data_IF_552638167373
#
_entry.id   IF_552638167373
#
_cell.length_a   1.000
_cell.length_b   1.000
_cell.length_c   1.000
_cell.angle_alpha   90.00
_cell.angle_beta   90.00
_cell.angle_gamma   90.00
#
_symmetry.space_group_name_H-M   'P 1'
#
loop_
_entity.id
_entity.type
_entity.pdbx_description
1 polymer ?
#
# COMPACT_ATOMS: atom_id res chain seq x y z
N UNK A 1 28.50 -14.12 -8.01
CA UNK A 1 27.80 -15.18 -6.54
C UNK A 1 26.34 -14.86 -6.69
N UNK A 2 25.68 -16.48 -7.13
CA UNK A 2 24.32 -16.03 -6.72
C UNK A 2 23.75 -16.02 -5.26
N UNK A 3 22.43 -15.23 -5.40
CA UNK A 3 21.87 -14.80 -4.09
C UNK A 3 21.35 -15.83 -3.27
N UNK A 4 20.93 -15.79 -2.16
CA UNK A 4 20.48 -17.14 -1.26
C UNK A 4 19.17 -17.66 -1.79
N UNK A 5 19.55 -18.93 -1.35
CA UNK A 5 17.80 -20.11 -1.72
C UNK A 5 16.75 -19.00 -1.44
N UNK A 6 16.22 -18.57 0.07
CA UNK A 6 15.06 -18.22 0.31
C UNK A 6 14.78 -16.71 -0.39
N UNK A 7 15.82 -15.65 -0.25
CA UNK A 7 16.18 -14.68 -1.58
C UNK A 7 15.24 -15.17 -3.10
N UNK A 8 15.75 -15.62 -3.59
CA UNK A 8 15.33 -15.94 -4.78
C UNK A 8 13.87 -16.86 -4.77
N UNK A 9 13.39 -17.19 -4.02
CA UNK A 9 11.91 -17.75 -4.09
C UNK A 9 11.28 -16.61 -3.38
N UNK A 10 11.51 -16.14 -2.54
CA UNK A 10 10.47 -15.17 -2.80
C UNK A 10 10.37 -14.00 -3.44
N UNK A 11 11.59 -13.46 -4.26
CA UNK A 11 11.58 -12.57 -5.42
C UNK A 11 10.71 -13.74 -6.66
N UNK A 12 10.83 -14.72 -6.79
CA UNK A 12 9.79 -15.32 -7.91
C UNK A 12 8.50 -15.04 -7.29
N UNK A 13 8.20 -15.55 -5.86
CA UNK A 13 7.08 -15.55 -5.20
C UNK A 13 6.23 -14.01 -5.63
N UNK A 14 7.12 -12.87 -5.62
CA UNK A 14 6.49 -11.82 -5.67
C UNK A 14 5.96 -11.58 -6.92
N UNK A 15 6.99 -12.00 -7.72
CA UNK A 15 6.72 -11.70 -9.36
C UNK A 15 5.71 -12.05 -9.73
N UNK A 16 5.39 -13.15 -9.71
CA UNK A 16 3.84 -14.28 -9.81
C UNK A 16 2.87 -13.24 -9.58
N UNK A 17 2.73 -12.98 -8.07
CA UNK A 17 1.92 -12.46 -7.31
C UNK A 17 1.41 -10.96 -8.21
N UNK A 18 2.26 -10.48 -8.21
CA UNK A 18 2.23 -9.28 -8.95
C UNK A 18 1.94 -9.47 -11.09
N UNK A 19 2.09 -10.39 -11.33
CA UNK A 19 1.66 -11.20 -12.83
C UNK A 19 0.10 -11.42 -12.25
N UNK A 20 0.08 -12.08 -11.61
CA UNK A 20 -1.53 -12.81 -11.04
C UNK A 20 -2.59 -11.67 -10.78
N UNK A 21 -2.13 -9.92 -10.12
CA UNK A 21 -2.82 -8.86 -10.02
C UNK A 21 -2.64 -8.25 -11.28
N UNK A 22 -1.59 -8.20 -12.15
CA UNK A 22 -1.95 -7.45 -13.51
C UNK A 22 -2.90 -8.12 -14.52
N UNK A 23 -3.75 -9.54 -14.46
CA UNK A 23 -4.55 -10.16 -14.80
C UNK A 23 -5.95 -9.88 -14.34
N UNK A 24 -6.06 -9.85 -13.13
CA UNK A 24 -7.24 -9.41 -12.53
C UNK A 24 -7.53 -8.04 -12.65
N UNK A 25 -6.69 -7.04 -13.23
CA UNK A 25 -7.32 -5.63 -14.06
C UNK A 25 -6.41 -4.65 -13.01
N UNK A 26 -6.33 -3.29 -13.46
CA UNK A 26 -5.67 -1.96 -13.30
C UNK A 26 -5.95 -1.74 -11.55
N UNK A 27 -7.51 -2.05 -10.90
CA UNK A 27 -7.16 -1.63 -9.91
C UNK A 27 -6.55 -2.54 -8.91
N UNK A 28 -6.95 -3.89 -9.53
CA UNK A 28 -5.73 -5.24 -8.55
C UNK A 28 -4.55 -4.78 -8.58
N UNK A 29 -4.09 -4.55 -9.76
CA UNK A 29 -2.54 -3.82 -9.70
C UNK A 29 -2.06 -2.94 -8.28
N UNK A 30 -3.08 -1.67 -8.77
CA UNK A 30 -2.35 -1.06 -7.97
C UNK A 30 -3.10 -0.83 -6.56
N UNK A 31 -3.72 -1.81 -6.25
CA UNK A 31 -3.96 -2.34 -5.01
C UNK A 31 -3.12 -2.89 -4.11
N UNK A 32 -2.41 -4.03 -4.70
CA UNK A 32 -1.44 -4.89 -4.51
C UNK A 32 0.07 -3.95 -4.09
N UNK A 33 0.06 -3.35 -5.52
CA UNK A 33 1.50 -1.89 -5.22
C UNK A 33 1.52 -1.28 -3.85
N UNK A 34 -0.05 -0.59 -3.54
CA UNK A 34 -0.02 -0.12 -2.49
C UNK A 34 0.34 -1.02 -1.35
N UNK A 35 -0.69 -1.96 -1.06
CA UNK A 35 0.00 -3.51 -0.24
C UNK A 35 1.15 -3.23 -0.02
N UNK A 36 1.91 -3.77 -0.81
CA UNK A 36 3.22 -4.31 -0.94
C UNK A 36 4.18 -2.56 -0.45
N UNK A 37 4.09 -1.78 -1.34
CA UNK A 37 4.81 -0.84 -0.83
C UNK A 37 4.42 -0.35 0.45
N UNK A 38 3.72 -0.45 1.43
CA UNK A 38 3.01 -0.34 3.10
C UNK A 38 3.57 -1.27 3.73
N UNK A 39 3.94 -2.97 3.20
CA UNK A 39 4.64 -3.61 4.13
C UNK A 39 5.99 -3.51 3.98
N UNK A 40 6.44 -2.66 3.29
CA UNK A 40 8.23 -2.31 3.41
C UNK A 40 8.75 -0.74 4.04
N UNK A 41 7.40 -0.10 4.27
CA UNK A 41 7.38 1.11 5.08
C UNK A 41 7.70 0.83 6.34
N UNK A 42 8.75 1.84 6.70
CA UNK A 42 9.37 1.84 8.19
C UNK A 42 8.15 2.51 8.94
N UNK A 43 7.35 2.17 9.77
CA UNK A 43 6.38 2.89 10.54
C UNK A 43 6.71 3.61 11.67
N UNK A 44 6.10 4.98 11.74
CA UNK A 44 6.33 6.26 12.50
C UNK A 44 6.38 5.75 13.89
N UNK A 45 6.43 6.76 14.93
CA UNK A 45 7.02 6.29 16.42
C UNK A 45 5.50 5.43 16.95
N UNK A 46 4.30 6.03 16.07
CA UNK A 46 3.54 5.58 17.38
C UNK A 46 2.63 4.55 16.31
N UNK A 47 3.37 3.79 15.31
CA UNK A 47 2.62 2.78 14.67
C UNK A 47 2.17 2.94 13.37
N UNK A 48 1.90 3.96 12.59
CA UNK A 48 1.35 4.59 11.59
C UNK A 48 2.56 4.52 10.25
N UNK A 49 1.89 4.93 9.14
CA UNK A 49 2.59 5.37 8.52
C UNK A 49 2.01 6.75 7.51
N UNK A 50 2.61 7.57 7.41
CA UNK A 50 1.77 8.76 6.61
C UNK A 50 1.43 8.86 5.28
N UNK A 51 0.29 8.65 4.91
CA UNK A 51 -0.41 9.48 3.75
C UNK A 51 1.02 9.47 2.81
N UNK A 52 1.33 10.95 3.09
CA UNK A 52 2.09 11.97 2.24
C UNK A 52 3.53 11.05 1.72
N UNK A 53 4.09 10.40 3.23
CA UNK A 53 4.97 9.57 2.69
C UNK A 53 4.94 8.35 1.83
N UNK A 54 3.81 7.96 1.94
CA UNK A 54 3.19 6.68 0.95
C UNK A 54 3.37 7.02 -0.45
N UNK A 55 2.84 8.16 -0.55
CA UNK A 55 2.80 9.04 -2.06
C UNK A 55 3.99 9.58 -2.18
N UNK A 56 5.21 9.83 -1.66
CA UNK A 56 6.57 10.13 -1.61
C UNK A 56 7.25 8.87 -2.36
N UNK A 57 6.87 7.59 -1.77
CA UNK A 57 7.16 6.39 -2.03
C UNK A 57 6.66 5.72 -3.56
N UNK A 58 5.28 6.53 -3.81
CA UNK A 58 4.75 5.88 -5.03
C UNK A 58 4.28 6.91 -6.11
N UNK A 59 5.24 8.37 -6.63
CA UNK A 59 5.25 9.23 -6.98
C UNK A 59 3.81 9.08 -8.58
N UNK A 60 4.43 8.19 -8.74
CA UNK A 60 3.70 7.42 -10.31
C UNK A 60 1.82 7.52 -10.27
N UNK A 61 1.89 7.40 -8.78
CA UNK A 61 0.15 7.20 -8.84
C UNK A 61 -0.76 8.08 -8.61
N UNK A 62 -1.56 8.83 -9.37
CA UNK A 62 -2.25 9.88 -8.68
C UNK A 62 -2.74 9.48 -7.35
N UNK A 63 -2.96 10.72 -6.50
CA UNK A 63 -3.76 10.43 -5.16
C UNK A 63 -5.09 10.07 -5.24
N UNK A 64 -5.90 10.98 -5.84
CA UNK A 64 -7.70 10.61 -5.69
C UNK A 64 -7.60 9.58 -6.98
N UNK A 65 -7.04 9.83 -8.42
CA UNK A 65 -7.42 8.61 -9.12
C UNK A 65 -6.95 7.47 -9.19
N UNK A 66 -5.87 6.99 -8.22
CA UNK A 66 -5.44 5.96 -7.87
C UNK A 66 -5.21 4.97 -6.52
N UNK A 67 -4.61 6.40 -5.79
CA UNK A 67 -3.65 5.54 -4.44
C UNK A 67 -5.42 5.71 -3.33
N UNK A 68 -5.91 6.57 -3.68
CA UNK A 68 -6.85 7.10 -2.33
C UNK A 68 -8.52 5.72 -2.83
N UNK A 69 -8.76 5.70 -4.20
CA UNK A 69 -9.35 4.60 -4.39
C UNK A 69 -8.96 3.13 -4.08
N UNK A 70 -7.66 3.00 -3.88
CA UNK A 70 -6.77 1.58 -3.05
C UNK A 70 -6.82 1.79 -2.08
N UNK A 71 -6.67 2.50 -1.21
CA UNK A 71 -6.46 2.42 0.25
C UNK A 71 -8.01 2.59 0.50
N UNK A 72 -8.95 2.93 0.47
CA UNK A 72 -10.07 2.47 0.69
C UNK A 72 -10.68 1.22 0.25
N UNK A 73 -10.05 0.44 -0.64
CA UNK A 73 -10.59 -0.53 -1.16
C UNK A 73 -9.50 -1.73 0.13
N UNK A 74 -8.64 -1.48 0.18
CA UNK A 74 -7.78 -2.18 1.59
C UNK A 74 -8.22 -2.13 2.67
N UNK A 75 -8.37 -0.96 3.22
CA UNK A 75 -9.62 -0.76 4.49
C UNK A 75 -10.89 -1.44 4.22
N UNK A 76 -11.72 -1.32 2.92
CA UNK A 76 -12.78 -2.34 3.36
C UNK A 76 -12.59 -4.00 3.27
N UNK A 77 -11.58 -4.23 2.56
CA UNK A 77 -10.82 -5.23 2.57
C UNK A 77 -10.41 -5.74 4.48
N UNK A 78 -10.27 -5.07 5.37
CA UNK A 78 -9.56 -4.98 6.48
C UNK A 78 -7.87 -5.01 6.49
N UNK A 79 -7.31 -5.00 5.68
CA UNK A 79 -5.99 -5.38 5.27
C UNK A 79 -5.38 -4.16 6.06
N UNK A 80 -6.09 -2.72 6.05
CA UNK A 80 -5.45 -1.18 6.74
C UNK A 80 -6.35 -0.53 7.43
N UNK A 81 -6.44 0.21 8.38
CA UNK A 81 -6.94 1.25 8.66
C UNK A 81 -6.42 2.78 8.64
N UNK A 82 -7.58 3.45 7.92
CA UNK A 82 -7.11 4.76 7.75
C UNK A 82 -7.97 5.66 8.51
N UNK A 83 -6.76 6.48 8.93
CA UNK A 83 -7.11 7.21 9.64
C UNK A 83 -7.20 8.99 9.25
N UNK A 84 -8.59 9.53 9.41
CA UNK A 84 -8.87 10.82 8.99
C UNK A 84 -7.99 11.95 9.55
N UNK A 85 -7.88 12.89 8.75
CA UNK A 85 -7.77 14.10 9.64
C UNK A 85 -8.91 15.10 10.22
N UNK A 86 -8.93 15.19 11.30
CA UNK A 86 -10.18 15.80 11.80
C UNK A 86 -10.26 17.09 11.61
N UNK A 87 -9.96 17.87 10.93
CA UNK A 87 -9.69 18.96 10.33
C UNK A 87 -10.97 19.49 10.11
N UNK A 88 -12.09 20.75 10.55
CA UNK A 88 -13.24 20.72 10.54
C UNK A 88 -13.91 21.81 9.63
N UNK A 89 -12.68 22.50 8.65
CA UNK A 89 -12.54 23.56 7.53
C UNK A 89 -12.46 22.27 6.40
N UNK A 90 -12.04 21.10 6.57
CA UNK A 90 -11.68 20.53 5.00
C UNK A 90 -12.17 19.07 4.76
N UNK A 91 -12.84 19.08 4.28
CA UNK A 91 -13.39 17.30 3.86
C UNK A 91 -12.69 16.23 4.51
N UNK A 92 -13.13 15.00 5.08
CA UNK A 92 -11.98 14.30 5.55
C UNK A 92 -10.85 13.44 5.24
N UNK A 93 -9.62 13.58 5.23
CA UNK A 93 -8.81 13.12 4.25
C UNK A 93 -8.04 11.94 4.79
N UNK A 94 -7.77 10.98 4.34
CA UNK A 94 -6.95 10.34 5.10
C UNK A 94 -5.23 10.93 5.67
N UNK A 95 -4.72 10.40 6.30
CA UNK A 95 -3.24 11.50 7.10
C UNK A 95 -2.92 9.95 6.86
N UNK A 96 -3.22 9.16 7.44
CA UNK A 96 -2.12 7.99 7.98
C UNK A 96 -3.23 6.56 7.90
N UNK A 97 -2.02 5.84 7.44
CA UNK A 97 -2.36 4.17 7.47
C UNK A 97 -2.02 3.44 8.65
N UNK A 98 -2.92 2.40 9.20
CA UNK A 98 -2.02 1.14 10.06
C UNK A 98 -1.96 0.07 8.57
N UNK A 99 -1.04 -0.57 8.44
CA UNK A 99 -1.44 -2.05 8.15
C UNK A 99 -1.56 -2.93 9.05
N UNK A 100 -2.57 -3.46 9.54
CA UNK A 100 -2.84 -5.07 9.87
C UNK A 100 -2.09 -6.21 9.46
N UNK A 101 -2.55 -6.55 7.98
CA UNK A 101 -2.15 -7.90 7.66
C UNK A 101 -0.40 -7.55 6.78
N UNK A 102 0.45 -7.92 6.81
CA UNK A 102 1.33 -7.99 6.57
C UNK A 102 1.44 -8.89 5.36
N UNK A 103 2.13 -8.90 4.06
CA UNK A 103 2.73 -10.19 3.02
C UNK A 103 3.38 -10.85 3.41
#
# INVERSE_FOLDING_TARGET
MRADAAYQEAAIYVAHYAAELRRLGEDARVEGLVHFALSRMRVDADGFVSVARLRDRLPELSYSGALLPALLRLQRSGIIILLLSTSLEVAPRPERVLLRISL
#
